data_IF_387968193964
#
_entry.id   IF_387968193964
#
_cell.length_a   1.000
_cell.length_b   1.000
_cell.length_c   1.000
_cell.angle_alpha   90.00
_cell.angle_beta   90.00
_cell.angle_gamma   90.00
#
_symmetry.space_group_name_H-M   'P 1'
#
loop_
_entity.id
_entity.type
_entity.pdbx_description
1 polymer ?
#
# COMPACT_ATOMS: atom_id res chain seq x y z
N UNK A 1 -21.87 4.18 -11.81
CA UNK A 1 -20.74 3.83 -12.85
C UNK A 1 -21.32 4.19 -14.24
N UNK A 2 -22.53 4.00 -14.55
CA UNK A 2 -22.57 5.08 -15.73
C UNK A 2 -22.60 6.11 -15.88
N UNK A 3 -23.08 7.09 -14.82
CA UNK A 3 -22.98 8.53 -14.55
C UNK A 3 -21.57 8.67 -14.84
N UNK A 4 -20.93 8.24 -14.05
CA UNK A 4 -18.97 8.04 -14.25
C UNK A 4 -18.89 8.50 -15.71
N UNK A 5 -19.52 7.45 -16.50
CA UNK A 5 -18.89 7.09 -17.88
C UNK A 5 -19.10 8.62 -18.17
N UNK A 6 -21.11 8.80 -18.30
CA UNK A 6 -21.27 10.00 -18.75
C UNK A 6 -20.82 11.37 -19.25
N UNK A 7 -20.04 11.26 -17.40
CA UNK A 7 -19.32 12.64 -17.32
C UNK A 7 -17.88 12.46 -17.74
N UNK A 8 -17.40 11.46 -17.74
CA UNK A 8 -15.90 11.36 -18.26
C UNK A 8 -16.33 11.48 -19.92
N UNK A 9 -17.18 11.48 -20.77
CA UNK A 9 -17.30 11.74 -21.83
C UNK A 9 -17.55 12.97 -22.40
N UNK A 10 -19.44 13.75 -21.13
CA UNK A 10 -19.33 15.05 -21.27
C UNK A 10 -19.15 16.17 -20.59
N UNK A 11 -17.97 16.02 -19.30
CA UNK A 11 -18.01 16.95 -18.35
C UNK A 11 -17.36 17.75 -18.78
N UNK A 12 -17.03 18.58 -17.88
CA UNK A 12 -16.35 20.18 -18.02
C UNK A 12 -14.73 19.34 -19.11
N UNK A 13 -14.13 20.33 -20.05
CA UNK A 13 -13.10 20.03 -20.47
C UNK A 13 -12.00 21.33 -19.36
N UNK A 14 -10.68 20.02 -19.06
CA UNK A 14 -9.61 21.05 -18.31
C UNK A 14 -8.20 20.33 -18.92
N UNK A 15 -7.48 21.41 -19.10
CA UNK A 15 -6.25 20.45 -19.62
C UNK A 15 -5.24 19.85 -18.28
N UNK A 16 -4.57 18.67 -18.13
CA UNK A 16 -3.97 18.18 -17.41
C UNK A 16 -3.37 18.83 -16.42
N UNK A 17 -2.60 19.91 -16.67
CA UNK A 17 -1.49 20.98 -16.18
C UNK A 17 -2.34 21.79 -15.09
N UNK A 18 -3.45 22.01 -16.02
CA UNK A 18 -4.44 23.07 -15.19
C UNK A 18 -5.07 22.17 -14.14
N UNK A 19 -5.46 21.27 -14.13
CA UNK A 19 -5.70 20.09 -13.20
C UNK A 19 -5.12 19.80 -11.95
N UNK A 20 -3.56 19.56 -12.32
CA UNK A 20 -2.59 19.43 -11.39
C UNK A 20 -2.62 20.77 -10.64
N UNK A 21 -2.26 22.26 -11.27
CA UNK A 21 -2.54 22.98 -10.40
C UNK A 21 -3.17 23.40 -9.98
N UNK A 22 -4.44 23.33 -10.13
CA UNK A 22 -5.92 23.62 -9.02
C UNK A 22 -5.78 22.05 -8.11
N UNK A 23 -5.54 21.12 -8.29
CA UNK A 23 -5.18 19.88 -6.71
C UNK A 23 -4.06 21.06 -5.75
N UNK A 24 -3.01 21.20 -6.61
CA UNK A 24 -1.55 21.63 -5.64
C UNK A 24 -2.46 23.12 -4.58
N UNK A 25 -2.75 24.09 -5.72
CA UNK A 25 -3.21 24.97 -5.05
C UNK A 25 -4.43 25.19 -3.83
N UNK A 26 -5.60 24.04 -4.46
CA UNK A 26 -6.28 23.55 -3.76
C UNK A 26 -5.95 23.30 -2.10
N UNK A 27 -5.11 22.54 -2.18
CA UNK A 27 -4.62 21.35 -0.95
C UNK A 27 -4.02 22.24 -0.19
N UNK A 28 -3.18 23.37 -0.68
CA UNK A 28 -2.21 24.10 0.12
C UNK A 28 -3.38 25.38 0.74
N UNK A 29 -4.64 25.95 0.27
CA UNK A 29 -5.51 26.81 0.67
C UNK A 29 -6.49 25.94 1.61
N UNK A 30 -6.70 24.41 1.78
CA UNK A 30 -7.24 23.89 2.67
C UNK A 30 -6.15 23.46 3.98
N UNK A 31 -5.11 23.18 3.59
CA UNK A 31 -3.93 22.85 4.89
C UNK A 31 -3.85 24.23 6.07
N UNK A 32 -4.30 25.56 5.25
CA UNK A 32 -4.43 26.60 6.14
C UNK A 32 -5.73 27.18 6.93
N UNK A 33 -6.81 26.81 6.32
CA UNK A 33 -8.14 26.53 6.50
C UNK A 33 -8.60 25.68 7.19
N UNK A 34 -7.93 24.90 7.37
CA UNK A 34 -8.36 23.56 8.21
C UNK A 34 -7.34 23.31 9.41
N UNK A 35 -6.16 24.14 9.59
CA UNK A 35 -5.66 24.25 10.52
C UNK A 35 -4.79 23.04 10.69
N UNK A 36 -4.65 22.68 9.95
CA UNK A 36 -3.38 21.08 9.29
C UNK A 36 -2.22 21.50 9.42
N UNK A 37 -1.35 20.98 10.46
CA UNK A 37 -0.19 21.42 10.92
C UNK A 37 0.83 19.76 10.77
N UNK A 38 1.78 19.43 10.41
CA UNK A 38 3.11 18.81 10.86
C UNK A 38 4.06 19.43 11.29
N UNK A 39 4.23 18.35 13.11
CA UNK A 39 4.80 18.18 13.76
C UNK A 39 6.00 17.46 13.86
N UNK A 40 7.57 17.66 13.43
CA UNK A 40 8.77 16.44 12.94
C UNK A 40 9.19 15.81 14.45
N UNK A 41 8.50 16.44 15.67
CA UNK A 41 8.58 15.94 16.96
C UNK A 41 7.42 15.03 17.36
N UNK A 42 6.78 14.89 16.32
CA UNK A 42 5.41 13.83 16.28
C UNK A 42 4.90 13.47 15.45
N UNK A 43 5.89 12.40 14.70
CA UNK A 43 5.43 12.20 13.21
C UNK A 43 4.12 10.86 13.30
N UNK A 44 3.93 10.30 14.71
CA UNK A 44 2.29 9.94 15.18
C UNK A 44 1.61 10.50 15.69
N UNK A 45 1.09 11.14 14.74
CA UNK A 45 -0.26 12.06 15.16
C UNK A 45 -0.95 11.48 16.28
N UNK A 46 -1.31 12.41 17.39
CA UNK A 46 -2.30 11.95 18.21
C UNK A 46 -3.55 13.20 18.80
N UNK A 47 -3.43 14.23 17.81
CA UNK A 47 -4.52 15.07 17.46
C UNK A 47 -5.63 14.11 16.74
N UNK A 48 -6.50 13.76 17.40
CA UNK A 48 -7.56 12.75 16.55
C UNK A 48 -8.63 14.02 15.87
N UNK A 49 -8.80 15.15 16.05
CA UNK A 49 -9.70 16.33 15.98
C UNK A 49 -8.69 16.70 14.51
N UNK A 50 -7.42 16.81 14.45
CA UNK A 50 -6.71 16.95 13.48
C UNK A 50 -6.97 15.88 11.94
N UNK A 51 -6.85 14.24 12.59
CA UNK A 51 -7.15 13.67 11.65
C UNK A 51 -8.91 13.86 10.80
N UNK A 52 -9.42 14.40 11.57
CA UNK A 52 -11.19 14.71 11.38
C UNK A 52 -11.05 15.80 10.25
N UNK A 53 -10.40 17.19 10.63
CA UNK A 53 -10.05 18.19 9.41
C UNK A 53 -9.25 17.64 8.45
N UNK A 54 -8.29 16.65 8.47
CA UNK A 54 -7.99 16.50 7.14
C UNK A 54 -8.92 15.66 6.16
N UNK A 55 -9.76 14.68 7.18
CA UNK A 55 -11.15 14.46 6.59
C UNK A 55 -11.89 15.30 5.66
N UNK A 56 -12.47 16.16 6.33
CA UNK A 56 -13.00 17.38 6.02
C UNK A 56 -12.69 18.20 4.86
N UNK A 57 -11.20 18.39 4.78
CA UNK A 57 -10.42 18.94 4.22
C UNK A 57 -10.73 18.16 2.51
N UNK A 58 -10.28 16.34 2.49
CA UNK A 58 -10.29 15.85 1.60
C UNK A 58 -11.92 16.15 1.03
N UNK A 59 -13.23 15.96 1.40
CA UNK A 59 -14.31 15.89 0.73
C UNK A 59 -14.03 17.19 0.26
N UNK A 60 -13.55 18.36 0.88
CA UNK A 60 -13.96 19.78 0.25
C UNK A 60 -13.18 19.77 -0.86
N UNK A 61 -11.86 19.55 -1.04
CA UNK A 61 -10.91 19.33 -2.25
C UNK A 61 -11.35 18.23 -3.54
N UNK A 62 -11.76 16.81 -2.82
CA UNK A 62 -12.75 16.58 -4.12
C UNK A 62 -13.96 17.23 -4.78
N UNK A 63 -14.57 17.86 -4.19
CA UNK A 63 -16.12 18.90 -4.40
C UNK A 63 -15.47 19.89 -5.34
N UNK A 64 -14.08 20.86 -4.56
CA UNK A 64 -13.67 21.92 -5.55
C UNK A 64 -13.18 21.77 -6.83
N UNK A 65 -12.39 20.27 -6.75
CA UNK A 65 -11.52 20.21 -7.76
C UNK A 65 -12.22 18.89 -8.81
N UNK A 66 -12.73 17.77 -8.20
CA UNK A 66 -13.63 17.01 -9.16
C UNK A 66 -12.02 16.04 -9.78
N UNK A 67 -12.22 14.56 -10.43
CA UNK A 67 -11.56 13.77 -10.72
C UNK A 67 -11.48 14.04 -12.60
N UNK A 68 -10.21 14.50 -12.25
CA UNK A 68 -9.90 13.89 -14.32
C UNK A 68 -9.72 12.41 -15.03
N UNK A 69 -10.23 13.16 -16.07
CA UNK A 69 -10.21 11.49 -17.04
C UNK A 69 -8.98 11.98 -17.87
N UNK A 70 -8.33 11.33 -17.29
CA UNK A 70 -6.61 11.58 -18.64
C UNK A 70 -6.63 11.35 -20.16
N UNK A 71 -7.99 10.34 -20.51
CA UNK A 71 -8.55 9.60 -21.99
C UNK A 71 -8.98 10.59 -22.82
N UNK A 72 -10.00 11.82 -21.83
CA UNK A 72 -10.87 12.55 -22.31
C UNK A 72 -10.61 14.31 -22.05
N UNK A 73 -9.93 14.60 -21.38
CA UNK A 73 -9.01 15.81 -20.93
C UNK A 73 -10.52 16.52 -20.75
N UNK A 74 -11.37 15.74 -19.44
CA UNK A 74 -12.63 16.16 -18.87
C UNK A 74 -12.55 15.58 -17.44
N UNK A 75 -13.42 16.85 -16.49
CA UNK A 75 -13.46 16.45 -15.14
C UNK A 75 -14.85 15.87 -14.66
N UNK A 76 -14.86 14.58 -13.80
CA UNK A 76 -15.99 14.23 -13.33
C UNK A 76 -16.33 15.30 -11.87
N UNK A 77 -17.00 15.66 -11.57
CA UNK A 77 -17.37 16.48 -10.88
C UNK A 77 -18.75 15.69 -9.53
N UNK A 78 -17.74 15.86 -8.27
CA UNK A 78 -18.67 14.81 -7.43
C UNK A 78 -19.02 16.11 -6.17
N UNK A 79 -20.58 15.98 -5.91
CA UNK A 79 -21.17 16.48 -4.82
C UNK A 79 -20.89 15.74 -3.74
N UNK A 80 -20.87 16.18 -2.54
CA UNK A 80 -20.53 16.69 -1.14
C UNK A 80 -22.10 15.40 -0.62
N UNK A 81 -23.01 15.28 -0.75
CA UNK A 81 -23.75 14.38 -0.58
C UNK A 81 -23.53 13.02 -1.43
N UNK A 82 -23.36 13.19 -2.16
CA UNK A 82 -22.51 11.81 -3.16
C UNK A 82 -21.65 11.06 -2.54
N UNK A 83 -20.72 11.63 -2.35
CA UNK A 83 -19.48 11.36 -1.57
C UNK A 83 -19.79 10.91 -0.03
N UNK A 84 -20.72 11.60 0.68
CA UNK A 84 -20.59 10.95 2.15
C UNK A 84 -21.83 9.31 1.76
N UNK A 85 -22.60 9.84 0.73
CA UNK A 85 -23.51 8.67 0.30
C UNK A 85 -22.82 7.47 0.24
N UNK A 86 -21.68 7.65 -0.68
CA UNK A 86 -21.16 6.33 -1.44
C UNK A 86 -19.71 5.80 -0.02
N UNK A 87 -19.39 6.48 0.71
CA UNK A 87 -19.06 6.13 1.75
C UNK A 87 -19.27 5.63 2.72
N UNK A 88 -21.04 5.77 3.65
CA UNK A 88 -21.27 5.13 4.41
C UNK A 88 -21.78 3.87 4.06
N UNK A 89 -21.85 3.36 2.77
CA UNK A 89 -22.07 2.17 2.01
C UNK A 89 -21.00 1.28 2.02
N UNK A 90 -20.31 1.24 3.01
CA UNK A 90 -19.28 0.49 2.73
C UNK A 90 -19.23 -1.06 3.48
N UNK A 91 -19.11 -2.31 2.60
CA UNK A 91 -18.44 -3.09 3.88
C UNK A 91 -17.62 -2.99 4.65
N UNK A 92 -16.98 -3.39 6.34
CA UNK A 92 -16.11 -3.25 6.28
C UNK A 92 -15.63 -4.61 6.86
N UNK A 93 -15.37 -5.71 6.24
CA UNK A 93 -15.22 -6.83 6.38
C UNK A 93 -15.01 -7.61 4.52
N UNK A 94 -14.40 -8.22 4.80
CA UNK A 94 -14.21 -9.49 2.91
C UNK A 94 -13.21 -10.66 3.48
N UNK A 95 -13.88 -11.87 2.88
CA UNK A 95 -13.22 -13.00 2.76
C UNK A 95 -12.18 -13.14 1.84
N UNK A 96 -10.88 -13.78 2.25
CA UNK A 96 -10.05 -13.86 0.82
C UNK A 96 -9.08 -15.18 1.40
N UNK A 97 -8.97 -15.39 0.31
CA UNK A 97 -8.61 -17.31 0.53
C UNK A 97 -9.94 -18.18 0.65
N UNK A 98 -9.68 -19.41 0.82
CA UNK A 98 -10.54 -20.27 0.94
C UNK A 98 -10.44 -21.51 2.38
N UNK A 99 -11.16 -22.39 2.77
CA UNK A 99 -11.23 -23.72 3.74
C UNK A 99 -10.22 -23.13 4.65
N UNK A 100 -9.12 -23.94 4.99
CA UNK A 100 -8.01 -23.59 6.31
C UNK A 100 -7.21 -22.09 6.24
N UNK A 101 -7.06 -21.73 4.19
CA UNK A 101 -6.11 -20.77 4.42
C UNK A 101 -6.89 -19.16 4.52
N UNK A 102 -8.40 -19.65 4.40
CA UNK A 102 -8.77 -18.42 4.36
C UNK A 102 -8.81 -17.32 5.60
N UNK A 103 -8.22 -15.91 5.46
CA UNK A 103 -8.25 -14.63 5.93
C UNK A 103 -9.62 -13.55 5.56
N UNK A 104 -10.13 -13.46 6.87
CA UNK A 104 -11.02 -12.58 7.81
C UNK A 104 -10.25 -11.03 7.44
N UNK A 105 -10.20 -10.56 6.41
CA UNK A 105 -10.10 -8.79 6.50
C UNK A 105 -11.31 -8.56 6.99
N UNK A 106 -10.83 -7.26 8.03
CA UNK A 106 -11.64 -6.64 8.56
C UNK A 106 -11.17 -4.96 8.70
N UNK A 107 -12.52 -4.33 9.24
CA UNK A 107 -11.92 -2.77 10.00
C UNK A 107 -11.62 -2.94 11.36
N UNK A 108 -10.25 -1.97 11.74
CA UNK A 108 -9.75 -1.61 12.96
C UNK A 108 -10.27 -0.19 13.45
N UNK A 109 -10.62 -0.27 14.42
CA UNK A 109 -10.47 1.07 15.15
C UNK A 109 -9.12 1.55 15.09
N UNK A 110 -8.95 2.71 15.56
CA UNK A 110 -8.07 3.46 16.54
C UNK A 110 -7.29 2.46 17.65
N UNK A 111 -6.10 2.55 17.82
CA UNK A 111 -5.05 1.45 18.68
C UNK A 111 -6.29 -0.09 18.83
N UNK A 112 -7.13 -0.59 17.89
CA UNK A 112 -7.51 -1.65 17.90
C UNK A 112 -6.51 -3.06 18.42
N UNK A 113 -7.40 -3.52 19.44
CA UNK A 113 -5.86 -4.50 20.22
C UNK A 113 -5.74 -5.58 19.33
N UNK A 114 -6.63 -5.98 17.88
CA UNK A 114 -6.08 -6.42 17.15
C UNK A 114 -4.96 -6.62 15.90
N UNK A 115 -4.05 -7.44 15.84
CA UNK A 115 -2.82 -7.14 14.70
C UNK A 115 -3.84 -7.02 13.56
N UNK A 116 -3.41 -6.22 12.43
CA UNK A 116 -4.18 -5.99 11.01
C UNK A 116 -3.36 -7.35 10.45
N UNK A 117 -4.54 -7.26 9.31
CA UNK A 117 -3.77 -8.26 8.35
C UNK A 117 -2.84 -8.11 7.50
N UNK A 118 -1.80 -9.55 7.47
CA UNK A 118 -0.20 -9.76 6.84
C UNK A 118 -0.17 -10.07 5.49
N UNK A 119 -0.61 -8.69 4.84
CA UNK A 119 -0.29 -9.23 3.27
C UNK A 119 1.30 -9.19 3.07
N UNK A 120 2.22 -10.31 2.93
CA UNK A 120 3.08 -10.35 3.02
C UNK A 120 3.66 -11.00 1.58
N UNK A 121 4.35 -10.23 1.27
CA UNK A 121 5.56 -10.90 -0.41
C UNK A 121 6.06 -9.33 -0.97
N UNK A 122 7.04 -10.05 -1.98
CA UNK A 122 7.57 -8.97 -2.41
C UNK A 122 7.52 -7.55 -3.14
N UNK A 123 5.19 -7.62 -3.12
CA UNK A 123 5.19 -6.22 -3.41
C UNK A 123 5.18 -5.82 -4.58
N UNK A 124 5.66 -6.32 -5.90
CA UNK A 124 6.06 -5.71 -7.01
C UNK A 124 7.02 -5.97 -6.90
N UNK A 125 8.18 -5.95 -6.40
CA UNK A 125 9.73 -5.88 -6.67
C UNK A 125 10.21 -6.91 -8.04
N UNK A 126 10.79 -6.72 -8.84
CA UNK A 126 11.39 -8.16 -9.99
C UNK A 126 11.90 -8.99 -9.14
N UNK A 127 11.57 -9.95 -9.54
CA UNK A 127 12.17 -11.46 -9.15
C UNK A 127 12.35 -11.85 -10.66
N UNK A 128 13.54 -12.68 -10.91
CA UNK A 128 13.50 -13.49 -12.36
C UNK A 128 12.61 -14.80 -11.99
N UNK A 129 12.05 -15.12 -13.50
CA UNK A 129 11.57 -16.25 -13.02
C UNK A 129 11.61 -17.66 -12.22
N UNK A 130 13.30 -17.81 -12.40
CA UNK A 130 13.55 -19.19 -11.54
C UNK A 130 13.63 -19.08 -10.14
N UNK A 131 13.42 -17.75 -9.84
CA UNK A 131 13.69 -17.15 -7.70
C UNK A 131 12.72 -17.16 -7.51
N UNK A 132 10.74 -17.01 -8.76
CA UNK A 132 9.89 -16.75 -8.30
C UNK A 132 9.11 -17.77 -7.24
N UNK A 133 9.23 -19.23 -7.63
CA UNK A 133 8.43 -20.22 -6.75
C UNK A 133 9.37 -19.98 -5.34
N UNK A 134 10.70 -20.10 -5.23
CA UNK A 134 11.73 -20.32 -3.99
C UNK A 134 11.46 -19.12 -2.86
N UNK A 135 11.05 -17.96 -3.90
CA UNK A 135 11.06 -16.34 -3.29
C UNK A 135 9.53 -16.50 -2.46
N UNK A 136 8.47 -16.48 -3.55
CA UNK A 136 7.23 -16.77 -2.79
C UNK A 136 6.66 -17.73 -1.85
N UNK A 137 7.13 -19.13 -1.83
CA UNK A 137 7.53 -19.56 -1.23
C UNK A 137 8.18 -19.18 0.29
N UNK A 138 9.13 -18.62 0.21
CA UNK A 138 9.98 -17.95 1.81
C UNK A 138 8.91 -17.45 2.31
N UNK A 139 7.73 -16.39 2.27
CA UNK A 139 6.72 -15.90 2.51
C UNK A 139 5.29 -16.86 2.87
N UNK A 140 4.77 -17.62 1.92
CA UNK A 140 4.33 -18.65 2.27
C UNK A 140 3.82 -19.56 3.59
N UNK A 141 5.27 -20.37 3.90
CA UNK A 141 5.47 -20.96 5.24
C UNK A 141 5.04 -20.27 6.34
N UNK A 142 5.30 -18.79 6.11
CA UNK A 142 5.23 -18.16 7.77
C UNK A 142 4.06 -18.41 7.81
N UNK A 143 3.32 -18.71 8.69
CA UNK A 143 2.04 -18.87 9.84
C UNK A 143 1.50 -17.44 9.91
N UNK A 144 2.25 -16.25 9.90
CA UNK A 144 2.45 -15.00 10.39
C UNK A 144 1.77 -14.24 9.12
N UNK A 145 1.94 -15.09 7.94
CA UNK A 145 1.37 -14.02 6.54
C UNK A 145 -0.07 -14.94 6.02
N UNK A 146 -0.60 -14.03 6.13
CA UNK A 146 -2.60 -14.23 5.95
C UNK A 146 -2.90 -14.53 4.62
N UNK A 147 -1.91 -13.44 3.54
CA UNK A 147 -2.21 -13.05 2.35
C UNK A 147 -0.96 -13.09 1.73
N UNK A 148 -0.37 -13.53 0.59
CA UNK A 148 0.64 -12.96 -0.60
C UNK A 148 0.30 -11.81 -1.06
N UNK A 149 1.43 -10.85 -1.55
CA UNK A 149 1.52 -10.16 -2.39
C UNK A 149 2.52 -10.45 -3.49
N UNK A 150 2.18 -10.42 -3.97
CA UNK A 150 3.27 -10.86 -5.28
C UNK A 150 4.17 -10.23 -5.74
N UNK A 151 5.15 -10.62 -6.22
CA UNK A 151 6.35 -10.34 -7.08
C UNK A 151 6.12 -9.90 -8.86
N UNK A 152 6.83 -8.87 -9.39
CA UNK A 152 6.60 -8.54 -10.83
C UNK A 152 7.69 -9.57 -11.32
N UNK A 153 7.52 -10.46 -12.45
CA UNK A 153 8.44 -10.98 -13.21
C UNK A 153 8.99 -10.32 -14.06
N UNK A 154 10.70 -10.07 -13.58
CA UNK A 154 11.37 -9.30 -14.36
C UNK A 154 11.70 -9.06 -15.83
N UNK A 155 11.88 -10.20 -16.61
CA UNK A 155 11.77 -10.79 -17.60
C UNK A 155 11.34 -9.50 -18.52
N UNK A 156 9.60 -9.18 -17.77
CA UNK A 156 8.58 -8.52 -18.29
C UNK A 156 9.02 -7.24 -18.08
N UNK A 157 9.50 -6.71 -17.03
CA UNK A 157 9.78 -5.38 -16.20
C UNK A 157 9.86 -4.26 -17.16
N UNK A 158 10.10 -4.16 -18.46
CA UNK A 158 10.20 -2.99 -19.89
C UNK A 158 8.86 -2.48 -19.79
N UNK A 159 8.18 -1.67 -19.82
CA UNK A 159 7.21 -1.34 -20.01
C UNK A 159 6.71 -1.33 -21.59
N UNK A 160 7.82 -1.31 -22.85
CA UNK A 160 7.49 -1.85 -24.05
C UNK A 160 6.56 -2.92 -24.04
N UNK A 161 7.71 -3.75 -23.30
CA UNK A 161 6.91 -5.43 -23.33
C UNK A 161 5.76 -5.42 -22.73
N UNK A 162 5.59 -5.16 -22.28
CA UNK A 162 3.91 -4.89 -21.11
C UNK A 162 2.50 -4.79 -22.09
N UNK A 163 2.75 -4.29 -23.35
CA UNK A 163 1.90 -3.64 -24.55
C UNK A 163 2.33 -4.42 -25.37
N UNK A 164 2.63 -5.88 -25.26
CA UNK A 164 2.85 -6.86 -26.45
C UNK A 164 2.06 -8.04 -25.80
N UNK A 165 2.03 -9.49 -26.38
CA UNK A 165 1.38 -11.04 -25.78
C UNK A 165 1.82 -11.31 -24.62
N UNK A 166 3.32 -11.13 -24.31
CA UNK A 166 4.35 -11.45 -23.07
C UNK A 166 3.76 -10.67 -22.41
N UNK A 167 2.76 -9.49 -21.80
CA UNK A 167 1.68 -9.32 -20.95
C UNK A 167 1.32 -10.38 -20.28
N UNK A 168 0.50 -10.92 -21.16
CA UNK A 168 -0.83 -11.88 -20.83
C UNK A 168 -0.16 -13.29 -20.44
N UNK A 169 1.04 -13.46 -21.24
CA UNK A 169 2.10 -14.78 -20.79
C UNK A 169 2.51 -14.64 -19.43
N UNK A 170 2.95 -13.05 -19.04
CA UNK A 170 3.59 -13.21 -17.86
C UNK A 170 2.46 -13.35 -16.91
N UNK A 171 1.43 -12.46 -17.37
CA UNK A 171 0.00 -12.50 -16.43
C UNK A 171 -0.53 -14.02 -15.33
N UNK A 172 0.16 -15.05 -16.87
CA UNK A 172 -0.57 -16.23 -16.46
C UNK A 172 0.64 -17.02 -15.84
N UNK A 173 1.61 -16.83 -16.04
CA UNK A 173 2.74 -17.25 -15.24
C UNK A 173 3.37 -17.04 -14.08
N UNK A 174 3.10 -15.64 -13.44
CA UNK A 174 3.29 -15.34 -12.19
C UNK A 174 2.20 -15.93 -11.70
N UNK A 175 0.56 -15.70 -11.62
CA UNK A 175 -0.27 -15.83 -10.96
C UNK A 175 -0.11 -17.76 -10.51
N UNK A 176 0.21 -18.47 -11.87
CA UNK A 176 0.40 -19.75 -11.78
C UNK A 176 1.58 -20.52 -10.91
N UNK A 177 2.57 -19.62 -10.95
CA UNK A 177 3.74 -19.57 -10.16
C UNK A 177 3.57 -19.33 -8.48
N UNK A 178 3.00 -18.23 -8.06
CA UNK A 178 2.36 -17.82 -6.42
C UNK A 178 1.57 -19.11 -6.30
N UNK A 179 0.78 -19.84 -7.01
CA UNK A 179 -0.67 -21.01 -6.58
C UNK A 179 0.23 -22.13 -6.74
N UNK A 180 1.34 -22.24 -6.78
CA UNK A 180 2.75 -23.41 -6.74
C UNK A 180 3.19 -22.86 -5.68
N UNK A 181 3.83 -22.01 -5.19
CA UNK A 181 5.04 -21.48 -4.09
C UNK A 181 3.33 -22.11 -3.02
N UNK A 182 2.63 -21.83 -2.82
CA UNK A 182 1.62 -21.65 -1.53
C UNK A 182 0.89 -23.02 -1.86
N UNK A 183 0.96 -23.87 -2.71
CA UNK A 183 0.44 -24.99 -2.17
C UNK A 183 1.86 -26.07 -2.00
N UNK A 184 2.89 -25.55 -2.25
CA UNK A 184 3.93 -26.19 -2.00
C UNK A 184 4.51 -26.36 -0.39
N UNK A 185 3.59 -25.11 -0.34
CA UNK A 185 4.01 -25.06 1.83
C UNK A 185 2.61 -25.40 2.35
N UNK A 186 1.70 -25.93 1.55
CA UNK A 186 0.67 -26.61 2.27
C UNK A 186 -0.53 -25.86 2.24
N UNK A 187 -0.48 -24.62 1.90
CA UNK A 187 -1.40 -23.39 1.75
C UNK A 187 -2.19 -23.54 0.26
N UNK A 188 -2.76 -24.20 0.07
CA UNK A 188 -3.20 -24.43 -1.85
C UNK A 188 -4.37 -23.04 -2.14
N UNK A 189 -5.21 -22.88 -1.00
CA UNK A 189 -6.05 -22.06 -0.66
C UNK A 189 -5.82 -20.67 -0.29
N UNK A 190 -4.79 -20.41 -0.14
CA UNK A 190 -4.23 -19.04 0.72
C UNK A 190 -4.48 -17.90 -0.53
N UNK A 191 -4.75 -16.79 -0.50
CA UNK A 191 -5.58 -15.51 -0.87
C UNK A 191 -4.28 -15.11 -1.18
N UNK A 192 -4.38 -14.13 -2.62
CA UNK A 192 -3.26 -13.17 -2.65
C UNK A 192 -3.90 -12.37 -3.72
N UNK A 193 -3.11 -10.69 -4.01
CA UNK A 193 -3.66 -9.95 -4.80
C UNK A 193 -3.20 -10.14 -6.30
N UNK A 194 -3.91 -9.73 -7.41
CA UNK A 194 -3.22 -9.68 -8.73
C UNK A 194 -1.51 -9.23 -8.62
N UNK A 195 -0.89 -9.70 -9.69
CA UNK A 195 0.42 -9.43 -9.97
C UNK A 195 0.36 -7.89 -10.30
N UNK A 196 1.89 -7.43 -9.36
CA UNK A 196 1.20 -5.77 -9.50
C UNK A 196 1.74 -5.16 -10.96
N UNK A 197 2.88 -6.04 -12.02
CA UNK A 197 3.29 -5.48 -13.26
C UNK A 197 1.93 -5.59 -14.47
N UNK A 198 0.28 -6.46 -13.95
CA UNK A 198 -0.43 -6.27 -14.64
C UNK A 198 -1.31 -5.34 -15.01
N UNK A 199 -1.09 -4.13 -15.55
CA UNK A 199 -1.40 -2.82 -15.66
C UNK A 199 -2.24 -3.01 -16.91
N UNK A 200 -1.34 -4.15 -17.96
CA UNK A 200 -2.71 -4.02 -19.17
C UNK A 200 -3.69 -4.24 -19.05
N UNK A 201 -4.38 -3.77 -19.77
CA UNK A 201 -6.08 -4.06 -19.36
C UNK A 201 -6.44 -5.38 -19.85
N UNK A 202 -6.08 -6.18 -21.05
CA UNK A 202 -6.37 -7.27 -21.27
C UNK A 202 -5.98 -8.57 -20.23
N UNK A 203 -4.51 -8.60 -20.17
CA UNK A 203 -3.74 -9.45 -19.13
C UNK A 203 -4.57 -9.24 -18.08
N UNK A 204 -5.29 -7.74 -17.23
CA UNK A 204 -5.92 -8.22 -16.13
C UNK A 204 -7.23 -9.03 -15.89
N UNK A 205 -8.48 -8.39 -17.19
CA UNK A 205 -9.16 -9.09 -17.92
C UNK A 205 -9.46 -10.28 -17.82
N UNK A 206 -7.80 -11.07 -18.32
CA UNK A 206 -8.22 -12.78 -18.57
C UNK A 206 -7.66 -13.70 -17.62
N UNK A 207 -6.97 -12.90 -16.34
CA UNK A 207 -6.85 -13.71 -15.38
C UNK A 207 -7.80 -13.55 -14.10
N UNK A 208 -8.46 -12.91 -14.96
CA UNK A 208 -9.81 -12.76 -13.84
C UNK A 208 -10.60 -13.66 -14.62
N UNK A 209 -10.52 -14.85 -14.36
CA UNK A 209 -10.87 -16.19 -14.82
C UNK A 209 -10.62 -17.43 -13.41
N UNK A 210 -11.54 -18.12 -12.59
CA UNK A 210 -11.02 -19.21 -11.78
C UNK A 210 -9.85 -19.80 -11.55
N UNK A 211 -9.57 -20.68 -12.68
CA UNK A 211 -7.88 -21.24 -13.73
C UNK A 211 -6.87 -20.32 -12.70
N UNK A 212 -7.19 -19.12 -12.88
CA UNK A 212 -5.93 -18.09 -12.81
C UNK A 212 -6.16 -17.59 -11.50
N UNK A 213 -6.72 -16.39 -11.53
CA UNK A 213 -7.30 -15.70 -10.16
C UNK A 213 -8.63 -16.33 -9.31
N UNK A 214 -8.81 -16.95 -8.73
CA UNK A 214 -9.82 -17.60 -8.39
C UNK A 214 -10.84 -16.50 -7.46
N UNK A 215 -12.26 -16.88 -6.87
CA UNK A 215 -13.05 -15.76 -6.67
C UNK A 215 -13.01 -15.12 -5.58
N UNK A 216 -12.02 -15.95 -4.64
CA UNK A 216 -11.34 -15.60 -3.13
C UNK A 216 -9.80 -14.48 -3.14
N UNK A 217 -9.34 -14.63 -4.27
CA UNK A 217 -8.16 -14.15 -4.82
C UNK A 217 -8.65 -12.50 -5.09
N UNK A 218 -7.48 -11.26 -4.81
CA UNK A 218 -7.96 -9.81 -4.80
C UNK A 218 -7.38 -9.71 -6.40
N UNK A 219 -8.39 -8.74 -6.86
CA UNK A 219 -7.77 -8.08 -7.70
C UNK A 219 -7.61 -6.66 -8.01
N UNK A 220 -6.91 -6.11 -8.56
CA UNK A 220 -6.17 -4.76 -8.25
C UNK A 220 -6.40 -3.29 -9.41
N UNK A 221 -6.62 -2.35 -8.89
CA UNK A 221 -6.49 -1.00 -9.44
C UNK A 221 -5.62 -0.10 -9.31
N UNK A 222 -4.77 -0.18 -10.11
CA UNK A 222 -3.98 1.20 -9.76
C UNK A 222 -4.50 2.34 -10.44
N UNK A 223 -4.39 3.25 -9.32
CA UNK A 223 -4.83 5.15 -9.47
C UNK A 223 -4.01 6.00 -10.76
N UNK A 224 -4.45 6.52 -10.83
CA UNK A 224 -3.77 7.09 -11.58
C UNK A 224 -3.19 9.04 -10.53
N UNK A 225 -2.16 9.17 -10.67
CA UNK A 225 -1.83 10.35 -9.78
C UNK A 225 -1.64 11.37 -10.49
N UNK A 226 -1.95 12.49 -9.77
CA UNK A 226 -3.41 12.33 -8.37
C UNK A 226 -4.24 12.91 -8.38
N UNK A 227 -6.17 13.07 -8.04
CA UNK A 227 -7.32 12.67 -8.46
C UNK A 227 -7.09 12.58 -9.90
N UNK A 228 -7.19 11.74 -10.43
CA UNK A 228 -6.50 11.28 -12.11
C UNK A 228 -7.59 9.65 -11.84
N UNK A 229 -8.08 9.51 -13.05
CA UNK A 229 -8.50 8.16 -13.37
C UNK A 229 -8.57 7.95 -15.32
N UNK A 230 -9.08 6.77 -15.12
CA UNK A 230 -8.66 6.57 -17.07
C UNK A 230 -9.83 5.63 -17.44
N UNK A 231 -10.02 5.15 -18.74
CA UNK A 231 -10.70 4.39 -19.08
C UNK A 231 -9.88 3.05 -18.50
N UNK A 232 -9.55 2.37 -18.51
CA UNK A 232 -9.09 0.83 -18.35
C UNK A 232 -9.53 0.94 -16.64
N UNK A 233 -9.42 1.90 -15.50
CA UNK A 233 -9.37 1.55 -14.41
C UNK A 233 -11.17 1.86 -14.18
N UNK A 234 -11.75 2.30 -15.25
CA UNK A 234 -13.29 1.75 -15.01
C UNK A 234 -13.72 1.20 -15.70
N UNK A 235 -13.01 0.28 -16.82
CA UNK A 235 -13.22 -0.52 -17.41
C UNK A 235 -13.38 -1.79 -16.48
N UNK A 236 -11.77 -2.14 -15.32
CA UNK A 236 -11.47 -2.91 -14.31
C UNK A 236 -12.61 -3.31 -13.65
N UNK A 237 -12.95 -1.61 -13.16
CA UNK A 237 -14.10 -1.95 -11.87
C UNK A 237 -15.75 -2.24 -12.74
N UNK A 238 -15.91 -1.89 -13.56
CA UNK A 238 -16.97 -2.89 -14.25
C UNK A 238 -17.07 -4.13 -14.48
N UNK A 239 -15.89 -4.94 -14.90
CA UNK A 239 -15.76 -5.71 -14.57
C UNK A 239 -15.52 -6.67 -13.84
N UNK A 240 -15.02 -6.18 -12.85
CA UNK A 240 -14.60 -7.09 -11.40
C UNK A 240 -15.96 -6.82 -10.63
N UNK A 241 -16.80 -5.70 -10.66
CA UNK A 241 -17.86 -5.98 -10.03
C UNK A 241 -19.08 -6.76 -11.23
N UNK A 242 -18.86 -7.15 -11.77
CA UNK A 242 -19.48 -7.95 -12.56
C UNK A 242 -19.94 -9.23 -12.23
N UNK A 243 -18.59 -9.63 -11.96
CA UNK A 243 -17.96 -11.26 -11.65
C UNK A 243 -18.70 -11.63 -10.09
N UNK A 244 -18.34 -10.20 -8.95
CA UNK A 244 -18.36 -10.29 -7.94
C UNK A 244 -17.16 -10.77 -7.33
N UNK A 245 -15.97 -10.45 -7.69
CA UNK A 245 -14.48 -10.60 -7.27
C UNK A 245 -14.82 -9.31 -6.31
N UNK A 246 -13.46 -9.63 -4.77
CA UNK A 246 -12.92 -8.37 -3.86
C UNK A 246 -11.41 -8.02 -4.78
N UNK A 247 -11.84 -6.75 -4.68
CA UNK A 247 -10.60 -6.38 -5.19
C UNK A 247 -10.40 -4.78 -4.61
N UNK A 248 -9.25 -4.09 -4.76
CA UNK A 248 -8.55 -3.27 -4.40
C UNK A 248 -7.91 -2.34 -4.82
N UNK A 249 -8.00 -0.64 -4.40
CA UNK A 249 -7.62 0.30 -5.25
C UNK A 249 -6.22 1.07 -4.91
N UNK A 250 -5.28 1.05 -5.12
CA UNK A 250 -3.67 1.06 -5.34
C UNK A 250 -2.90 2.76 -5.57
N UNK A 251 -2.93 3.55 -4.76
CA UNK A 251 -2.58 4.79 -4.80
C UNK A 251 -0.85 4.81 -4.49
N UNK A 252 -0.23 5.50 -5.42
CA UNK A 252 1.35 5.67 -4.83
C UNK A 252 1.20 7.57 -4.76
N UNK A 253 2.05 7.86 -3.67
CA UNK A 253 2.05 9.57 -3.53
C UNK A 253 3.35 9.84 -3.86
N UNK A 254 3.65 10.73 -4.11
CA UNK A 254 5.00 11.90 -4.05
C UNK A 254 5.18 12.96 -3.48
N UNK A 255 6.03 13.05 -2.47
CA UNK A 255 6.13 14.23 -1.33
C UNK A 255 6.97 15.03 -2.40
N UNK A 256 6.90 16.58 -2.66
CA UNK A 256 7.63 16.75 -3.58
C UNK A 256 7.40 16.68 -4.99
N UNK A 257 6.11 15.88 -5.35
CA UNK A 257 5.83 15.88 -6.89
C UNK A 257 4.74 16.77 -7.32
N UNK A 258 3.96 16.85 -8.41
CA UNK A 258 3.71 17.91 -9.21
C UNK A 258 2.35 18.51 -8.31
N UNK A 259 1.83 18.07 -7.06
CA UNK A 259 0.86 18.04 -6.91
C UNK A 259 0.83 18.31 -5.31
N UNK A 260 1.93 17.83 -5.01
CA UNK A 260 1.91 17.81 -3.41
C UNK A 260 3.44 18.48 -2.97
N UNK A 261 3.75 19.65 -2.31
CA UNK A 261 5.32 20.14 -1.86
C UNK A 261 5.04 19.84 -0.52
N UNK A 262 3.87 19.80 0.23
CA UNK A 262 3.95 19.50 1.81
C UNK A 262 3.31 17.99 2.10
N UNK A 263 3.85 17.76 3.17
CA UNK A 263 2.97 16.33 3.86
C UNK A 263 1.59 16.88 4.50
N UNK A 264 1.54 17.90 4.77
CA UNK A 264 -0.26 18.35 4.87
C UNK A 264 -0.79 18.40 3.74
N UNK A 265 -0.45 18.21 2.90
CA UNK A 265 -1.27 18.13 1.47
C UNK A 265 -1.32 16.93 0.99
N UNK A 266 -0.49 16.39 1.15
CA UNK A 266 -0.34 14.42 1.00
C UNK A 266 -1.08 13.89 2.09
N UNK A 267 -1.19 14.62 2.86
CA UNK A 267 -2.67 13.92 3.74
C UNK A 267 -3.81 13.68 3.41
N UNK A 268 -3.95 15.28 2.81
CA UNK A 268 -5.42 15.59 2.24
C UNK A 268 -5.45 14.50 1.45
N UNK A 269 -4.28 14.53 0.40
CA UNK A 269 -4.84 13.55 -0.99
C UNK A 269 -4.89 12.22 -0.69
N UNK A 270 -4.02 12.08 0.54
CA UNK A 270 -4.32 10.40 0.79
C UNK A 270 -5.58 10.00 0.84
N UNK A 271 -6.32 10.65 1.80
CA UNK A 271 -7.72 10.81 2.51
C UNK A 271 -8.43 11.24 1.23
N UNK A 272 -8.43 12.31 0.19
CA UNK A 272 -9.44 11.95 -1.01
C UNK A 272 -9.41 10.90 -2.01
N UNK A 273 -7.99 10.52 -2.51
CA UNK A 273 -7.89 9.51 -2.94
C UNK A 273 -8.23 7.52 -2.65
N UNK A 274 -8.62 7.82 -1.39
CA UNK A 274 -9.14 6.57 -0.59
C UNK A 274 -11.00 6.71 -0.79
N UNK A 275 -11.43 8.19 -1.03
CA UNK A 275 -12.56 8.15 -1.15
C UNK A 275 -13.00 8.05 -2.57
N UNK A 276 -12.04 8.68 -3.49
CA UNK A 276 -11.85 8.92 -5.17
C UNK A 276 -12.27 7.05 -5.74
N UNK A 277 -11.64 6.22 -4.69
CA UNK A 277 -11.36 4.60 -4.85
C UNK A 277 -12.72 4.33 -4.53
N UNK A 278 -13.59 4.85 -3.92
CA UNK A 278 -14.21 4.11 -3.02
C UNK A 278 -15.78 4.76 -3.86
N UNK A 279 -15.55 5.91 -4.43
CA UNK A 279 -16.64 6.47 -5.17
C UNK A 279 -16.85 6.33 -6.64
N UNK A 280 -16.00 6.08 -7.20
CA UNK A 280 -14.99 6.09 -8.95
C UNK A 280 -14.69 4.60 -9.23
N UNK A 281 -13.99 3.76 -8.50
CA UNK A 281 -14.02 2.92 -8.68
C UNK A 281 -14.71 1.60 -7.95
N UNK A 282 -15.29 1.81 -7.47
CA UNK A 282 -16.23 1.55 -6.12
C UNK A 282 -15.59 -0.25 -5.70
N UNK A 283 -13.95 0.58 -5.22
CA UNK A 283 -12.76 -0.41 -4.72
C UNK A 283 -13.84 -1.09 -3.74
N UNK A 284 -13.38 -2.33 -2.83
CA UNK A 284 -13.54 -2.77 -1.57
C UNK A 284 -12.34 -2.94 -0.81
N UNK A 285 -11.35 -2.44 -1.21
CA UNK A 285 -10.25 -1.83 -0.15
C UNK A 285 -9.45 -0.77 -1.13
N UNK A 286 -8.90 0.49 -0.33
CA UNK A 286 -7.71 1.21 -0.32
C UNK A 286 -6.37 0.69 -0.07
N UNK A 287 -5.40 0.95 -0.76
CA UNK A 287 -4.21 1.12 -0.72
C UNK A 287 -3.20 2.31 -0.87
N UNK A 288 -2.47 2.51 0.47
CA UNK A 288 -1.33 3.85 -0.06
C UNK A 288 0.09 3.17 -0.15
N UNK A 289 0.64 4.00 -1.24
CA UNK A 289 1.99 3.88 -1.11
C UNK A 289 2.39 5.37 -0.81
N UNK A 290 3.41 6.31 0.37
CA UNK A 290 3.60 7.04 -0.07
C UNK A 290 5.29 7.16 -0.28
N UNK A 291 5.92 8.17 -0.59
CA UNK A 291 7.18 8.22 -1.17
C UNK A 291 8.04 9.66 -1.09
N UNK A 292 9.08 9.74 -0.59
CA UNK A 292 9.76 11.09 -1.01
C UNK A 292 10.60 11.38 -1.89
N UNK A 293 10.22 12.51 -2.93
CA UNK A 293 11.13 12.16 -3.99
C UNK A 293 12.34 12.78 -3.48
N UNK A 294 12.88 13.29 -2.71
CA UNK A 294 14.61 13.45 -2.24
C UNK A 294 15.09 12.62 -1.86
N UNK A 295 14.03 11.32 -1.32
CA UNK A 295 15.07 10.20 -0.50
C UNK A 295 14.65 9.11 -1.33
N UNK A 296 13.68 8.95 -2.42
CA UNK A 296 12.91 7.73 -3.20
C UNK A 296 11.96 6.90 -1.64
N UNK A 297 12.46 6.76 -0.55
CA UNK A 297 11.79 6.43 0.88
C UNK A 297 10.82 6.59 1.10
N UNK A 298 9.88 5.76 1.69
CA UNK A 298 8.26 5.98 2.18
C UNK A 298 8.97 6.22 3.59
N UNK A 299 9.54 5.96 4.30
CA UNK A 299 10.48 6.43 5.31
C UNK A 299 10.96 7.50 6.14
N UNK A 300 10.74 8.32 5.75
CA UNK A 300 10.82 9.83 5.71
C UNK A 300 9.93 10.32 6.90
N UNK A 301 10.29 10.97 8.00
CA UNK A 301 8.97 11.96 8.72
C UNK A 301 8.08 12.50 7.75
N UNK A 302 7.65 13.35 7.28
CA UNK A 302 6.69 14.14 6.35
C UNK A 302 6.24 12.72 5.43
N UNK A 303 6.56 11.80 4.53
CA UNK A 303 5.97 10.72 4.38
C UNK A 303 5.05 9.87 5.20
N UNK A 304 6.07 9.33 6.07
CA UNK A 304 5.10 8.66 7.20
C UNK A 304 4.03 9.67 7.92
N UNK A 305 4.27 10.18 8.44
CA UNK A 305 3.25 11.01 9.11
C UNK A 305 2.43 11.64 8.31
N UNK A 306 2.31 11.66 7.25
CA UNK A 306 1.19 12.05 5.95
C UNK A 306 0.56 10.41 6.07
N UNK A 307 1.19 9.46 6.03
CA UNK A 307 0.40 8.00 6.09
C UNK A 307 -0.27 7.80 7.19
N UNK A 308 -0.10 7.91 8.22
CA UNK A 308 -0.24 7.78 9.49
C UNK A 308 -1.35 8.63 9.49
N UNK A 309 -1.49 10.09 9.93
CA UNK A 309 -2.53 11.12 9.65
C UNK A 309 -3.94 10.67 8.51
N UNK A 310 -3.40 10.14 7.87
CA UNK A 310 -4.07 9.42 6.81
C UNK A 310 -5.06 8.50 7.00
N UNK A 311 -4.40 7.64 7.54
CA UNK A 311 -4.78 6.58 7.73
C UNK A 311 -5.81 6.55 9.45
N UNK A 312 -5.57 7.51 9.73
CA UNK A 312 -6.27 7.87 11.28
C UNK A 312 -7.32 8.58 10.70
N UNK A 313 -7.69 9.68 9.81
CA UNK A 313 -8.59 10.30 9.49
C UNK A 313 -9.83 9.42 8.87
N UNK A 314 -9.45 7.90 7.64
CA UNK A 314 -10.19 7.51 7.31
C UNK A 314 -10.86 6.33 8.52
N UNK A 315 -9.84 6.17 9.48
CA UNK A 315 -10.21 5.10 10.55
C UNK A 315 -11.76 5.77 11.31
N UNK A 316 -11.19 7.12 11.54
CA UNK A 316 -12.46 8.06 12.69
C UNK A 316 -13.67 8.51 11.61
N UNK A 317 -13.35 8.70 10.08
CA UNK A 317 -14.41 9.12 9.82
C UNK A 317 -15.02 8.55 8.76
N UNK A 318 -14.27 6.75 8.66
CA UNK A 318 -15.16 6.07 7.33
C UNK A 318 -15.43 4.63 8.24
N UNK A 319 -15.90 3.37 7.25
CA UNK A 319 -15.88 2.21 7.29
C UNK A 319 -15.22 1.60 6.48
N UNK A 320 -14.31 2.27 5.83
CA UNK A 320 -13.56 1.74 4.28
C UNK A 320 -12.65 1.10 4.56
N UNK A 321 -12.56 -0.20 4.07
CA UNK A 321 -11.01 -0.88 4.51
C UNK A 321 -9.89 -0.66 3.99
N UNK A 322 -8.35 -0.23 4.51
CA UNK A 322 -7.40 0.46 4.24
C UNK A 322 -6.32 0.01 4.35
N UNK A 323 -5.21 0.11 3.68
CA UNK A 323 -3.99 -0.76 3.80
C UNK A 323 -2.84 0.58 3.76
N UNK A 324 -1.77 -0.13 3.93
CA UNK A 324 -0.56 0.42 3.14
C UNK A 324 0.47 -0.50 2.44
N UNK A 325 0.95 0.02 1.78
CA UNK A 325 2.66 -0.42 1.02
C UNK A 325 3.52 0.16 2.03
N UNK A 326 4.30 -0.88 3.09
CA UNK A 326 5.36 -0.75 3.67
C UNK A 326 6.83 -0.85 2.74
N UNK A 327 7.08 0.38 2.29
CA UNK A 327 7.85 1.08 1.13
C UNK A 327 9.56 1.38 1.79
N UNK A 328 10.41 0.55 1.43
CA UNK A 328 12.00 0.46 2.01
C UNK A 328 12.83 1.42 1.11
N UNK A 329 13.46 2.08 1.09
CA UNK A 329 14.81 2.40 0.18
C UNK A 329 15.76 1.57 0.34
N UNK A 330 16.24 0.98 1.87
CA UNK A 330 16.94 -0.22 1.88
C UNK A 330 16.34 -1.52 1.10
N UNK A 331 17.34 -2.50 1.19
CA UNK A 331 16.82 -3.70 0.99
C UNK A 331 17.08 -5.08 1.86
N UNK A 332 16.97 -5.93 1.35
CA UNK A 332 17.40 -7.56 2.32
C UNK A 332 18.42 -7.54 2.84
N UNK A 333 18.58 -8.67 3.95
CA UNK A 333 19.77 -8.42 4.97
C UNK A 333 20.49 -7.09 5.56
N UNK A 334 19.76 -6.38 5.70
CA UNK A 334 20.12 -5.26 6.37
C UNK A 334 19.30 -4.84 7.46
N UNK A 335 19.89 -3.98 8.37
CA UNK A 335 19.07 -3.37 9.50
C UNK A 335 18.52 -2.38 8.99
N UNK A 336 18.97 -1.72 8.25
CA UNK A 336 18.46 -0.63 7.61
C UNK A 336 16.77 -0.70 7.40
N UNK A 337 16.80 -1.69 6.19
CA UNK A 337 15.28 -1.97 6.00
C UNK A 337 14.44 -2.33 7.15
N UNK A 338 15.04 -3.45 7.93
CA UNK A 338 14.34 -3.39 8.64
C UNK A 338 14.08 -2.62 10.28
N UNK A 339 14.62 -1.43 10.43
CA UNK A 339 14.33 -0.40 11.00
C UNK A 339 13.21 0.45 10.42
N UNK A 340 13.39 0.80 8.89
CA UNK A 340 12.38 1.50 8.44
C UNK A 340 11.18 0.56 7.94
N UNK A 341 11.09 -0.63 8.17
CA UNK A 341 9.60 -1.72 8.55
C UNK A 341 9.32 -1.25 9.58
N UNK A 342 9.99 -1.33 10.51
CA UNK A 342 9.00 -1.28 12.12
C UNK A 342 8.70 -0.18 12.13
N UNK A 343 9.06 0.99 11.98
CA UNK A 343 8.97 2.77 12.07
C UNK A 343 7.81 2.69 11.44
N UNK A 344 7.43 2.57 10.40
CA UNK A 344 6.87 2.48 9.21
C UNK A 344 5.34 1.50 9.80
N UNK A 345 5.44 0.64 10.43
CA UNK A 345 4.58 -0.22 10.76
C UNK A 345 3.81 -0.02 11.86
N UNK A 346 5.16 0.04 13.07
CA UNK A 346 4.28 1.07 14.33
C UNK A 346 3.44 2.41 14.23
N UNK A 347 3.56 3.30 13.22
CA UNK A 347 2.69 4.17 13.12
C UNK A 347 1.52 4.15 12.40
N UNK A 348 1.59 3.26 11.37
CA UNK A 348 0.07 2.49 11.10
C UNK A 348 -1.24 1.75 11.40
N UNK A 349 0.23 0.87 12.27
CA UNK A 349 -1.17 -0.12 13.44
C UNK A 349 -1.64 1.04 13.99
N UNK A 350 -0.95 1.84 15.11
CA UNK A 350 -1.70 2.57 16.14
C UNK A 350 -2.62 3.39 15.64
N UNK A 351 -2.65 3.78 14.26
CA UNK A 351 -3.28 5.03 13.42
C UNK A 351 -4.52 4.52 12.96
N UNK A 352 -4.85 3.36 13.30
CA UNK A 352 -6.10 2.26 12.77
C UNK A 352 -6.09 1.61 11.33
N UNK A 353 -4.98 1.25 10.80
CA UNK A 353 -4.42 0.80 9.20
C UNK A 353 -5.32 -0.87 9.17
N UNK A 354 -5.75 -1.22 8.45
CA UNK A 354 -6.87 -2.58 8.51
C UNK A 354 -5.68 -3.49 8.18
N UNK A 355 -4.34 -3.23 7.17
CA UNK A 355 -3.69 -4.07 5.98
C UNK A 355 -2.22 -3.45 5.96
N UNK A 356 -0.92 -4.58 6.14
CA UNK A 356 0.02 -4.38 6.17
C UNK A 356 0.34 -4.88 4.51
N UNK A 357 0.73 -4.48 3.90
CA UNK A 357 1.73 -5.11 2.53
C UNK A 357 3.13 -4.88 2.84
N UNK A 358 3.93 -5.56 2.26
CA UNK A 358 5.17 -5.77 1.64
C UNK A 358 6.02 -6.33 3.21
N UNK A 359 7.51 -6.35 3.94
CA UNK A 359 7.86 -5.19 3.03
C UNK A 359 8.52 -4.47 1.96
N UNK A 360 8.53 -3.70 0.96
CA UNK A 360 8.95 -3.55 -0.17
C UNK A 360 10.22 -3.32 -0.13
N UNK A 361 11.39 -3.92 -0.55
CA UNK A 361 12.50 -3.83 -0.29
C UNK A 361 13.34 -2.61 -1.71
N UNK A 362 13.92 -1.89 -1.36
CA UNK A 362 15.01 -0.94 -2.65
C UNK A 362 13.59 0.08 -3.46
N UNK A 363 12.69 0.33 -2.89
CA UNK A 363 11.71 1.35 -4.00
C UNK A 363 11.31 0.14 -5.24
N UNK A 364 11.24 -0.94 -5.13
CA UNK A 364 11.15 -2.19 -6.19
C UNK A 364 11.69 -2.31 -7.16
N UNK A 365 13.05 -1.97 -7.27
CA UNK A 365 14.18 -0.96 -8.23
C UNK A 365 14.97 -2.38 -8.60
N UNK A 366 15.56 -3.16 -7.26
CA UNK A 366 16.48 -4.18 -7.49
C UNK A 366 15.69 -5.39 -7.98
N UNK A 367 16.21 -5.92 -8.86
CA UNK A 367 15.96 -7.58 -9.01
C UNK A 367 16.51 -8.55 -8.18
N UNK A 368 15.75 -9.72 -8.04
CA UNK A 368 15.39 -10.51 -6.65
C UNK A 368 15.77 -10.40 -5.54
N UNK A 369 15.43 -9.25 -4.90
CA UNK A 369 15.75 -8.80 -3.65
C UNK A 369 14.50 -9.14 -2.80
N UNK A 370 14.03 -9.85 -2.39
CA UNK A 370 13.07 -9.89 -1.59
C UNK A 370 13.11 -11.56 -0.74
N UNK A 371 12.42 -11.20 0.42
CA UNK A 371 12.66 -12.69 1.13
C UNK A 371 11.84 -12.62 2.39
N UNK A 372 11.13 -13.65 3.37
CA UNK A 372 10.09 -13.84 3.50
C UNK A 372 10.45 -13.18 5.36
N UNK A 373 11.85 -12.72 5.72
CA UNK A 373 12.11 -12.59 6.95
C UNK A 373 11.67 -11.56 7.02
N UNK A 374 11.96 -10.41 6.87
CA UNK A 374 11.31 -9.10 7.16
C UNK A 374 9.75 -8.40 6.86
N UNK A 375 9.24 -9.82 6.11
CA UNK A 375 7.62 -9.72 6.69
C UNK A 375 7.47 -10.13 7.74
N UNK A 376 8.15 -11.36 7.91
CA UNK A 376 7.46 -12.14 9.84
C UNK A 376 8.41 -10.75 10.81
N UNK A 377 9.50 -10.25 10.51
CA UNK A 377 9.65 -8.79 11.22
C UNK A 377 8.47 -7.54 11.39
N UNK A 378 7.91 -7.48 10.27
CA UNK A 378 6.73 -7.02 10.21
C UNK A 378 5.37 -7.08 10.57
N UNK A 379 5.60 -8.73 10.54
CA UNK A 379 4.29 -8.80 11.40
C UNK A 379 4.19 -8.78 13.16
N UNK A 380 5.43 -9.11 13.57
CA UNK A 380 6.11 -9.21 14.61
C UNK A 380 5.82 -7.54 15.75
N UNK A 381 6.48 -6.65 14.65
CA UNK A 381 6.25 -5.27 14.82
C UNK A 381 4.75 -4.88 15.18
N UNK A 382 3.92 -5.31 14.45
CA UNK A 382 2.67 -5.06 14.08
C UNK A 382 1.66 -5.59 15.05
N UNK A 383 2.20 -6.46 15.66
CA UNK A 383 1.54 -7.36 17.64
C UNK A 383 2.34 -6.58 18.39
N UNK A 384 3.52 -6.48 18.42
CA UNK A 384 3.80 -5.24 19.35
C UNK A 384 2.87 -4.23 19.23
N UNK A 385 3.16 -3.78 18.16
CA UNK A 385 2.28 -2.18 18.38
C UNK A 385 0.63 -1.80 18.26
N UNK A 386 0.59 -3.64 19.08
CA UNK A 386 -1.28 -3.05 19.21
C UNK A 386 -1.55 -3.06 20.77
N UNK A 387 -0.33 -2.62 21.29
CA UNK A 387 -0.08 -2.97 22.73
C UNK A 387 0.86 -1.17 23.09
N UNK A 388 0.46 -0.54 22.43
CA UNK A 388 1.31 0.76 22.01
C UNK A 388 0.47 1.60 22.76
N UNK A 389 0.75 2.99 23.38
CA UNK A 389 -0.03 4.10 23.61
C UNK A 389 0.50 4.87 22.61
N UNK A 390 -0.25 6.19 21.99
CA UNK A 390 0.23 6.78 20.44
C UNK A 390 1.71 7.64 21.35
N UNK A 391 1.92 7.99 22.63
CA UNK A 391 3.12 8.61 22.93
C UNK A 391 4.38 7.59 22.96
N UNK A 392 4.32 6.23 23.19
CA UNK A 392 5.31 5.58 22.95
C UNK A 392 5.70 4.80 21.42
N UNK A 393 4.47 4.96 20.82
CA UNK A 393 4.67 4.46 19.26
C UNK A 393 5.14 5.63 18.60
N UNK A 394 5.10 7.15 18.61
CA UNK A 394 5.43 8.24 18.84
C UNK A 394 7.39 8.17 19.19
N UNK A 395 7.57 7.94 20.30
CA UNK A 395 8.92 7.62 20.71
C UNK A 395 9.77 6.52 20.24
N UNK A 396 9.28 5.23 19.81
CA UNK A 396 9.54 4.19 19.02
C UNK A 396 10.03 4.78 17.98
N UNK A 397 9.17 5.11 16.72
CA UNK A 397 9.35 5.59 15.54
C UNK A 397 10.31 6.71 15.41
N UNK A 398 10.60 7.48 16.42
CA UNK A 398 11.32 8.45 16.49
C UNK A 398 12.84 8.11 16.72
N UNK A 399 12.69 7.05 17.79
CA UNK A 399 14.27 6.83 18.13
C UNK A 399 14.63 5.65 16.93
N UNK A 400 13.83 4.56 16.44
CA UNK A 400 14.34 4.09 15.14
C UNK A 400 14.47 4.80 13.81
N UNK A 401 13.88 6.35 13.57
CA UNK A 401 14.56 6.79 12.22
C UNK A 401 15.93 7.40 12.64
N UNK A 402 16.32 7.91 13.78
CA UNK A 402 17.37 8.05 14.33
C UNK A 402 18.55 6.93 13.74
N UNK A 403 18.36 5.60 13.42
CA UNK A 403 19.34 4.75 13.03
C UNK A 403 19.60 5.12 11.59
N UNK A 404 18.19 5.23 10.63
CA UNK A 404 18.48 5.31 9.32
C UNK A 404 18.96 6.42 8.70
N UNK A 405 18.15 7.68 9.38
CA UNK A 405 17.91 9.06 8.85
C UNK A 405 18.93 9.50 7.93
N UNK A 406 20.58 9.27 8.17
CA UNK A 406 21.49 9.55 7.30
C UNK A 406 21.73 8.88 6.26
N UNK A 407 21.34 7.86 6.31
CA UNK A 407 21.50 6.91 5.00
C UNK A 407 20.04 6.71 3.63
N UNK A 408 19.21 8.06 4.14
CA UNK A 408 18.32 7.61 3.24
C UNK A 408 18.94 7.92 1.70
N UNK A 409 19.62 8.75 1.97
CA UNK A 409 19.88 9.47 0.33
C UNK A 409 21.10 8.21 0.04
N UNK A 410 21.27 7.14 0.46
CA UNK A 410 22.43 6.15 0.38
C UNK A 410 22.00 5.00 0.74
N UNK A 411 20.90 4.67 0.30
CA UNK A 411 20.44 3.32 1.42
C UNK A 411 21.26 1.84 1.41
N UNK A 412 21.07 1.27 1.89
CA UNK A 412 21.57 0.20 2.33
C UNK A 412 21.17 -1.17 1.15
N UNK A 413 21.62 -0.77 0.32
CA UNK A 413 20.41 -2.37 -1.04
C UNK A 413 20.64 -3.91 -0.70
N UNK A 414 21.47 -3.71 0.31
CA UNK A 414 20.95 -5.46 0.77
C UNK A 414 21.94 -6.39 -0.07
N UNK A 415 21.54 -7.86 -0.23
CA UNK A 415 21.77 -8.70 -0.66
C UNK A 415 20.59 -9.40 -2.04
N UNK A 416 20.61 -9.70 -2.83
CA UNK A 416 19.63 -10.96 -3.51
C UNK A 416 19.24 -12.19 -2.87
N UNK A 417 18.22 -12.96 -2.68
CA UNK A 417 17.24 -13.90 -2.18
C UNK A 417 18.56 -15.18 -2.45
N UNK A 418 19.03 -14.96 -3.36
CA UNK A 418 20.18 -16.27 -3.52
C UNK A 418 21.30 -16.13 -2.84
N UNK A 419 21.83 -15.14 -2.35
CA UNK A 419 22.78 -14.66 -1.55
C UNK A 419 22.41 -14.74 0.15
N UNK A 420 21.21 -14.30 0.25
CA UNK A 420 20.63 -13.95 1.91
C UNK A 420 20.33 -15.37 2.09
N UNK A 421 19.65 -15.77 1.31
CA UNK A 421 18.89 -17.36 1.40
C UNK A 421 19.27 -18.71 0.71
N UNK A 422 18.86 -19.94 1.27
CA UNK A 422 19.37 -21.19 0.44
C UNK A 422 17.87 -21.44 -0.22
N UNK A 423 17.95 -20.88 -1.17
CA UNK A 423 16.38 -21.23 -2.28
C UNK A 423 16.42 -23.01 -2.01
N UNK A 424 17.01 -23.93 -1.89
CA UNK A 424 16.43 -25.52 -1.42
C UNK A 424 15.65 -25.70 0.03
N UNK A 425 16.37 -24.79 0.86
CA UNK A 425 15.71 -25.02 2.05
C UNK A 425 14.87 -23.79 2.66
N UNK A 426 14.32 -22.86 1.84
CA UNK A 426 14.47 -21.38 2.17
C UNK A 426 14.83 -21.01 3.50
N UNK A 427 15.72 -21.59 3.82
CA UNK A 427 16.28 -21.09 5.21
C UNK A 427 17.14 -19.65 5.05
N UNK A 428 16.89 -18.46 5.82
CA UNK A 428 17.95 -17.23 5.78
C UNK A 428 19.08 -17.78 5.94
N UNK A 429 19.84 -16.64 5.63
CA UNK A 429 21.66 -16.70 5.83
C UNK A 429 21.69 -16.74 7.81
N UNK A 430 22.69 -16.84 8.34
CA UNK A 430 22.89 -16.83 9.53
C UNK A 430 23.75 -15.29 9.86
N UNK A 431 24.08 -14.77 8.74
CA UNK A 431 23.87 -13.42 8.89
C UNK A 431 22.70 -12.33 8.89
N UNK A 432 21.65 -12.59 7.93
CA UNK A 432 20.52 -12.16 8.16
C UNK A 432 19.61 -11.96 9.83
N UNK A 433 19.73 -13.50 10.04
CA UNK A 433 19.14 -14.07 11.30
C UNK A 433 19.44 -12.94 12.41
N UNK A 434 20.80 -13.26 12.47
CA UNK A 434 21.72 -11.83 13.65
C UNK A 434 21.83 -10.59 13.48
N UNK A 435 21.58 -9.92 12.19
CA UNK A 435 20.57 -8.58 11.98
C UNK A 435 18.91 -8.72 12.51
N UNK A 436 18.50 -9.77 12.08
CA UNK A 436 16.96 -9.70 12.54
C UNK A 436 16.68 -9.81 13.84
N UNK A 437 17.65 -10.22 14.76
CA UNK A 437 17.61 -11.07 16.63
C UNK A 437 17.87 -9.45 16.81
N UNK A 438 19.25 -9.06 16.37
CA UNK A 438 19.58 -7.66 16.82
C UNK A 438 18.35 -6.48 16.50
N UNK A 439 17.86 -6.38 15.29
CA UNK A 439 16.53 -5.12 15.29
C UNK A 439 15.72 -5.86 16.27
N UNK A 440 15.22 -6.75 16.61
CA UNK A 440 13.71 -6.97 17.45
C UNK A 440 14.72 -6.72 18.56
N UNK A 441 16.05 -6.94 19.26
CA UNK A 441 16.59 -6.39 20.58
C UNK A 441 16.43 -4.75 20.62
N UNK A 442 16.75 -4.18 19.56
CA UNK A 442 17.05 -3.06 20.08
C UNK A 442 15.43 -2.41 20.08
N UNK A 443 14.65 -2.99 19.35
CA UNK A 443 13.22 -2.51 19.62
C UNK A 443 12.73 -2.80 20.59
N UNK A 444 12.75 -3.78 21.20
CA UNK A 444 12.25 -4.72 22.69
C UNK A 444 13.57 -3.33 23.81
N UNK A 445 14.42 -3.20 23.69
CA UNK A 445 15.45 -2.05 24.53
C UNK A 445 14.51 -0.62 24.53
N UNK A 446 14.21 -0.36 23.20
CA UNK A 446 13.63 1.28 23.10
C UNK A 446 12.36 1.26 23.55
N UNK A 447 11.42 0.01 23.80
CA UNK A 447 10.15 -0.19 24.22
C UNK A 447 10.53 -0.28 26.21
N UNK A 448 11.13 -0.72 26.83
CA UNK A 448 11.42 -0.71 27.67
C UNK A 448 11.62 0.76 28.49
N UNK A 449 12.48 1.53 27.61
CA UNK A 449 13.07 2.95 27.92
C UNK A 449 12.03 3.62 27.74
N UNK A 450 10.74 3.52 26.88
CA UNK A 450 9.61 4.68 27.50
C UNK A 450 8.39 4.85 27.91
N UNK A 451 8.59 3.03 28.87
CA UNK A 451 7.55 3.14 29.89
C UNK A 451 8.59 3.55 31.42
N UNK A 452 9.25 4.33 31.58
CA UNK A 452 9.49 5.04 32.47
C UNK A 452 9.69 6.72 32.41
#
# INVERSE_FOLDING_TARGET
MYHIIEQMLNGEKRKENEHDELIYRTSSELVKTHDISFDPGHPVPSDVKMADRVYTAALELLERVGVYSIDTGRVIKLEKDEIISGIQNTRSSYMIGNGIDKTDVFFRELLDDRKPVIMGGPCGTPISVDSYIPVHRSYAKLNCIDIIAPATIYETFDPHLMKTPLSLYTAHTAVTLVKEACALEGRPDMGFTGPPSISDLKAAMAITHPRFMREWDVQEIYQQLDLKTNFDAITKAVHYRSIGCVYLCDQGFILGGRTTDRPEQMAIEVVAEALKARLIHQGHMYFKQVDDLRTGAGSTLEAMWASFIGSMALTRNTRYIHGTDINNSAGPCTAMMMYETAAQTIGNVTCGTDILAGPMPNEAHVIDHAGGLDAQLMAEVAELATSLSPEDANFLCLELFKLYENKLKRPDYGMPFGECYNPKTLEPSMEYLEKYRRVLQDIYELVGMGSE
#
